data_IF_300759081938
#
_entry.id   IF_300759081938
#
_cell.length_a   1.000
_cell.length_b   1.000
_cell.length_c   1.000
_cell.angle_alpha   90.00
_cell.angle_beta   90.00
_cell.angle_gamma   90.00
#
_symmetry.space_group_name_H-M   'P 1'
#
loop_
_entity.id
_entity.type
_entity.pdbx_description
1 polymer ?
#
# COMPACT_ATOMS: atom_id res chain seq x y z
N UNK A 1 40.55 42.34 14.78
CA UNK A 1 40.89 41.34 15.74
C UNK A 1 39.80 40.75 15.85
N UNK A 2 39.40 39.14 15.45
CA UNK A 2 38.28 38.36 16.31
C UNK A 2 38.33 37.12 15.38
N UNK A 3 38.97 36.23 15.47
CA UNK A 3 39.54 34.95 14.93
C UNK A 3 38.35 34.11 15.32
N UNK A 4 37.65 33.18 14.44
CA UNK A 4 36.89 31.97 14.71
C UNK A 4 37.35 30.96 13.80
N UNK A 5 37.72 29.99 14.59
CA UNK A 5 38.64 28.93 14.26
C UNK A 5 37.50 28.04 13.64
N UNK A 6 37.82 27.06 12.56
CA UNK A 6 37.02 25.96 11.92
C UNK A 6 37.87 24.75 12.57
N UNK A 7 37.67 23.68 13.46
CA UNK A 7 38.11 22.53 13.90
C UNK A 7 37.48 21.32 12.76
N UNK A 8 38.40 21.28 12.37
CA UNK A 8 38.17 19.76 11.41
C UNK A 8 38.59 18.60 12.37
N UNK A 9 37.65 17.46 12.80
CA UNK A 9 38.18 16.54 12.83
C UNK A 9 37.92 15.46 11.90
N UNK A 10 39.16 14.80 11.26
CA UNK A 10 38.82 13.50 10.06
C UNK A 10 38.84 12.53 11.25
N UNK A 11 38.02 11.15 11.08
CA UNK A 11 37.92 10.37 11.81
C UNK A 11 38.26 9.48 10.86
N UNK A 12 39.52 8.86 10.84
CA UNK A 12 39.65 7.67 9.62
C UNK A 12 39.05 6.09 9.78
N UNK A 13 38.22 5.56 9.36
CA UNK A 13 37.56 3.90 9.48
C UNK A 13 38.83 3.39 8.74
N UNK A 14 39.83 2.60 9.43
CA UNK A 14 40.25 1.71 8.88
C UNK A 14 40.09 0.16 9.51
N UNK A 15 39.05 -0.69 9.07
CA UNK A 15 38.12 -1.78 10.03
C UNK A 15 38.55 -2.72 8.51
N UNK A 16 39.86 -3.25 8.68
CA UNK A 16 39.37 -4.64 7.93
C UNK A 16 38.58 -5.91 9.07
N UNK A 17 37.51 -6.74 7.58
CA UNK A 17 37.00 -7.50 8.46
C UNK A 17 37.43 -9.03 7.69
N UNK A 18 38.08 -9.78 8.84
CA UNK A 18 38.28 -10.94 8.40
C UNK A 18 37.48 -11.95 8.76
N UNK A 19 36.65 -12.23 8.00
CA UNK A 19 35.87 -13.63 7.91
C UNK A 19 36.63 -15.28 8.48
N UNK A 20 36.48 -15.71 9.38
CA UNK A 20 36.44 -17.08 9.68
C UNK A 20 35.26 -17.74 9.03
N UNK A 21 35.90 -18.76 8.41
CA UNK A 21 35.11 -19.92 7.33
C UNK A 21 34.30 -21.30 8.10
N UNK A 22 33.43 -21.29 8.87
CA UNK A 22 32.97 -22.48 9.25
C UNK A 22 32.91 -23.63 8.60
N UNK A 23 33.45 -24.54 8.33
CA UNK A 23 33.28 -25.83 8.42
C UNK A 23 32.50 -26.74 8.88
N UNK A 24 31.75 -27.45 8.01
CA UNK A 24 30.45 -28.10 8.63
C UNK A 24 31.26 -29.78 8.48
N UNK A 25 30.78 -30.23 9.69
CA UNK A 25 31.29 -31.54 9.21
C UNK A 25 30.10 -32.64 8.79
N UNK A 26 30.29 -33.42 8.08
CA UNK A 26 29.96 -34.29 6.79
C UNK A 26 29.56 -35.63 8.27
N UNK A 27 28.04 -35.80 8.64
CA UNK A 27 27.54 -37.11 9.03
C UNK A 27 27.14 -38.15 8.36
N UNK A 28 27.41 -39.35 7.87
CA UNK A 28 27.09 -40.00 7.20
C UNK A 28 26.06 -41.42 8.05
N UNK A 29 25.01 -40.69 7.55
CA UNK A 29 23.68 -41.52 8.09
C UNK A 29 23.33 -43.05 7.28
N UNK A 30 23.29 -43.58 8.08
CA UNK A 30 23.25 -45.14 8.13
C UNK A 30 21.85 -45.67 7.83
N UNK A 31 21.05 -45.80 6.80
CA UNK A 31 19.78 -46.24 6.11
C UNK A 31 19.30 -47.47 6.96
N UNK A 32 18.32 -47.81 7.89
CA UNK A 32 17.50 -48.49 8.31
C UNK A 32 15.73 -47.83 8.12
N UNK A 33 15.06 -48.08 7.08
CA UNK A 33 13.91 -48.13 6.63
C UNK A 33 12.74 -49.24 7.08
N UNK A 34 12.37 -48.74 7.89
CA UNK A 34 10.64 -49.72 8.29
C UNK A 34 9.70 -49.68 6.95
N UNK A 35 8.97 -50.20 6.74
CA UNK A 35 7.87 -49.96 5.43
C UNK A 35 6.34 -49.67 6.54
N UNK A 36 6.07 -48.72 5.80
CA UNK A 36 4.88 -48.21 6.61
C UNK A 36 4.41 -47.66 4.91
N UNK A 37 3.16 -48.66 4.67
CA UNK A 37 1.99 -48.38 3.79
C UNK A 37 1.43 -47.41 3.72
N UNK A 38 1.77 -45.59 2.88
CA UNK A 38 0.78 -44.61 2.85
C UNK A 38 -0.39 -45.00 2.01
N UNK A 39 -1.15 -44.73 2.63
CA UNK A 39 -2.40 -43.69 2.22
C UNK A 39 -1.82 -42.87 0.95
N UNK A 40 -2.10 -42.78 -0.27
CA UNK A 40 -1.81 -41.75 -1.51
C UNK A 40 -2.84 -40.49 -0.90
N UNK A 41 -2.99 -39.88 -0.20
CA UNK A 41 -3.62 -38.43 -0.12
C UNK A 41 -3.25 -37.58 -1.21
N UNK A 42 -4.43 -37.73 -2.30
CA UNK A 42 -4.01 -36.50 -3.37
C UNK A 42 -3.85 -35.29 -2.90
N UNK A 43 -2.69 -34.78 -2.84
CA UNK A 43 -2.23 -33.43 -2.54
C UNK A 43 -2.67 -33.19 -4.10
N UNK A 44 -3.53 -31.96 -3.82
CA UNK A 44 -4.31 -31.01 -5.20
C UNK A 44 -3.63 -30.33 -5.34
N UNK A 45 -2.23 -30.37 -6.30
CA UNK A 45 -1.22 -29.39 -6.33
C UNK A 45 -2.06 -28.22 -6.50
N UNK A 46 -1.69 -27.25 -5.88
CA UNK A 46 -2.34 -25.74 -6.26
C UNK A 46 -1.84 -25.00 -7.20
N UNK A 47 -3.10 -24.42 -7.95
CA UNK A 47 -3.35 -23.75 -8.60
C UNK A 47 -1.97 -22.79 -8.70
N UNK A 48 -1.25 -22.88 -9.97
CA UNK A 48 0.02 -21.93 -9.45
C UNK A 48 -0.72 -20.54 -9.67
N UNK A 49 -0.27 -19.75 -8.92
CA UNK A 49 -0.38 -18.49 -8.98
C UNK A 49 -0.38 -17.31 -10.77
N UNK A 50 -2.06 -16.83 -11.05
CA UNK A 50 -1.34 -16.45 -11.95
C UNK A 50 -0.18 -15.52 -13.06
N UNK A 51 0.46 -15.95 -13.78
CA UNK A 51 1.19 -14.66 -14.38
C UNK A 51 0.95 -13.18 -14.16
N UNK A 52 1.79 -12.31 -14.07
CA UNK A 52 1.63 -10.89 -13.96
C UNK A 52 1.11 -10.56 -15.27
N UNK A 53 0.05 -9.93 -15.40
CA UNK A 53 0.08 -9.37 -17.15
C UNK A 53 1.31 -8.09 -17.13
N UNK A 54 2.15 -8.10 -18.22
CA UNK A 54 3.45 -7.27 -18.16
C UNK A 54 2.91 -6.14 -18.96
N UNK A 55 3.21 -5.09 -18.82
CA UNK A 55 3.53 -3.52 -19.11
C UNK A 55 3.21 -3.53 -20.69
N UNK A 56 4.03 -3.89 -21.09
CA UNK A 56 4.11 -4.33 -22.67
C UNK A 56 3.39 -5.40 -23.43
N UNK A 57 2.65 -6.26 -22.64
CA UNK A 57 1.68 -7.13 -22.92
C UNK A 57 0.11 -6.20 -23.35
N UNK A 58 -0.23 -5.62 -22.02
CA UNK A 58 -1.35 -4.88 -21.87
C UNK A 58 -1.14 -3.38 -22.66
N UNK A 59 0.22 -2.30 -23.00
CA UNK A 59 0.01 -1.34 -23.80
C UNK A 59 1.04 -1.40 -24.84
N UNK A 60 0.55 -0.63 -25.66
CA UNK A 60 1.56 -0.26 -27.07
C UNK A 60 2.43 0.68 -26.64
N UNK A 61 3.62 0.67 -27.34
CA UNK A 61 4.87 1.51 -27.47
C UNK A 61 5.54 2.18 -26.05
N UNK A 62 5.51 0.90 -25.45
CA UNK A 62 6.27 1.05 -23.86
C UNK A 62 8.04 1.14 -24.16
N UNK A 63 8.73 2.14 -24.20
CA UNK A 63 10.22 1.81 -24.04
C UNK A 63 11.22 1.82 -22.98
N UNK A 64 10.77 3.10 -21.74
CA UNK A 64 11.62 3.14 -20.46
C UNK A 64 10.70 2.43 -19.69
N UNK A 65 9.63 1.60 -19.24
CA UNK A 65 9.18 1.31 -18.72
C UNK A 65 8.47 -0.18 -18.72
N UNK A 66 9.28 -1.45 -19.19
CA UNK A 66 8.93 -2.84 -19.92
C UNK A 66 9.57 -3.63 -18.69
N UNK A 67 8.81 -4.58 -18.77
CA UNK A 67 8.86 -5.61 -17.71
C UNK A 67 8.67 -5.60 -16.57
N UNK A 68 7.82 -4.13 -16.08
CA UNK A 68 7.09 -4.38 -15.07
C UNK A 68 5.66 -4.59 -14.98
N UNK A 69 5.03 -4.99 -14.24
CA UNK A 69 3.26 -5.52 -13.83
C UNK A 69 2.65 -4.15 -14.08
N UNK A 70 1.75 -4.69 -14.78
CA UNK A 70 0.48 -3.64 -15.40
C UNK A 70 0.17 -2.60 -13.94
N UNK A 71 -0.21 -3.42 -12.81
CA UNK A 71 -0.87 -2.52 -11.57
C UNK A 71 0.58 -1.45 -11.13
N UNK A 72 1.97 -1.95 -11.35
CA UNK A 72 2.97 -1.04 -11.00
C UNK A 72 2.99 0.04 -11.78
N UNK A 73 3.01 -0.52 -13.24
CA UNK A 73 3.02 0.57 -13.92
C UNK A 73 1.60 2.12 -13.78
N UNK A 74 0.48 1.38 -13.62
CA UNK A 74 -0.34 2.39 -13.52
C UNK A 74 0.16 3.02 -11.98
N UNK A 75 0.35 2.53 -11.32
CA UNK A 75 1.13 3.11 -9.96
C UNK A 75 1.95 4.30 -10.47
N UNK A 76 2.76 3.81 -11.07
CA UNK A 76 3.89 4.70 -11.70
C UNK A 76 3.39 6.46 -12.26
N UNK A 77 2.18 5.51 -13.25
CA UNK A 77 1.60 6.94 -14.29
C UNK A 77 0.88 7.69 -13.11
N UNK A 78 0.00 7.66 -11.75
CA UNK A 78 0.17 8.15 -10.54
C UNK A 78 0.77 9.02 -10.10
N UNK A 79 2.46 8.32 -9.83
CA UNK A 79 3.16 8.93 -9.90
C UNK A 79 3.84 10.46 -10.25
N UNK A 80 3.58 10.36 -11.76
CA UNK A 80 4.20 11.29 -12.57
C UNK A 80 2.51 12.27 -12.56
N UNK A 81 1.73 11.58 -12.02
CA UNK A 81 0.45 13.37 -12.58
C UNK A 81 0.74 13.59 -10.95
N UNK A 82 1.09 12.99 -10.18
CA UNK A 82 1.36 13.68 -8.64
C UNK A 82 1.74 14.68 -8.45
N UNK A 83 3.67 14.67 -8.89
CA UNK A 83 4.78 14.78 -9.12
C UNK A 83 4.85 16.08 -10.19
N UNK A 84 3.53 15.87 -10.93
CA UNK A 84 3.87 17.22 -11.84
C UNK A 84 2.30 17.92 -11.87
N UNK A 85 1.33 17.63 -10.67
CA UNK A 85 0.19 18.22 -10.73
C UNK A 85 -0.68 18.19 -12.14
N UNK A 86 -1.01 17.19 -12.79
CA UNK A 86 -1.39 17.33 -14.18
C UNK A 86 -1.65 15.85 -14.38
N UNK A 87 -3.23 15.70 -15.25
CA UNK A 87 -4.11 14.78 -15.48
C UNK A 87 -3.86 14.24 -16.98
N UNK A 88 -4.22 12.94 -17.21
CA UNK A 88 -3.96 12.13 -17.99
C UNK A 88 -3.87 12.72 -19.63
N UNK A 89 -4.55 13.74 -19.64
CA UNK A 89 -4.78 14.18 -21.13
C UNK A 89 -4.09 15.51 -21.34
N UNK A 90 -3.31 15.63 -20.00
CA UNK A 90 -1.92 16.39 -20.09
C UNK A 90 -0.64 15.92 -20.82
N UNK A 91 -0.64 14.78 -20.72
CA UNK A 91 0.38 13.88 -21.78
C UNK A 91 0.08 13.02 -22.66
N UNK A 92 -1.18 11.92 -22.57
CA UNK A 92 -1.63 10.89 -23.61
C UNK A 92 -2.51 11.88 -24.01
N UNK A 93 -2.46 11.93 -25.97
CA UNK A 93 -3.51 12.46 -26.63
C UNK A 93 -4.57 11.44 -26.44
N UNK A 94 -5.90 12.51 -26.29
CA UNK A 94 -7.51 11.98 -26.49
C UNK A 94 -7.49 11.38 -24.88
N UNK A 95 -7.07 11.48 -24.21
CA UNK A 95 -7.14 10.68 -22.55
C UNK A 95 -8.24 11.50 -22.08
N UNK A 96 -8.82 10.86 -21.59
CA UNK A 96 -10.19 11.21 -21.07
C UNK A 96 -10.98 11.52 -22.00
N UNK A 97 -11.28 11.56 -22.92
CA UNK A 97 -12.26 11.50 -24.15
C UNK A 97 -12.27 10.11 -24.46
N UNK A 98 -12.90 9.89 -25.82
CA UNK A 98 -13.75 8.48 -26.09
C UNK A 98 -13.22 7.99 -26.74
N UNK A 99 -11.99 8.58 -27.42
CA UNK A 99 -10.89 7.28 -28.54
C UNK A 99 -9.63 8.47 -28.01
N UNK A 100 -9.07 7.64 -26.88
CA UNK A 100 -7.82 8.12 -26.39
C UNK A 100 -6.72 7.49 -27.24
N UNK A 101 -5.83 7.94 -27.47
CA UNK A 101 -4.53 7.00 -27.88
C UNK A 101 -3.17 7.04 -27.43
N UNK A 102 -3.54 6.74 -26.49
CA UNK A 102 -2.09 5.81 -25.62
C UNK A 102 -0.72 5.23 -26.30
N UNK A 103 -0.38 5.00 -27.47
CA UNK A 103 0.22 4.69 -27.81
C UNK A 103 1.16 5.92 -28.49
N UNK A 104 0.48 6.96 -28.84
CA UNK A 104 0.81 8.22 -29.28
C UNK A 104 2.05 8.79 -28.92
N UNK A 105 2.95 9.24 -29.71
CA UNK A 105 4.28 9.79 -28.49
C UNK A 105 4.52 11.53 -28.74
N UNK A 106 3.18 12.15 -28.19
CA UNK A 106 3.60 13.83 -28.25
C UNK A 106 5.06 14.04 -27.30
N UNK A 107 5.19 15.30 -27.79
CA UNK A 107 6.92 15.65 -27.13
C UNK A 107 7.08 15.71 -25.80
N UNK A 108 5.65 16.09 -25.20
CA UNK A 108 5.69 15.84 -23.40
C UNK A 108 6.06 14.25 -23.37
N UNK A 109 5.71 13.47 -23.84
CA UNK A 109 6.06 11.99 -23.20
C UNK A 109 7.61 11.30 -23.58
N UNK A 110 7.60 12.00 -24.46
CA UNK A 110 9.21 11.74 -25.18
C UNK A 110 10.33 12.49 -23.63
N UNK A 111 10.15 13.78 -23.31
CA UNK A 111 10.45 14.43 -22.43
C UNK A 111 10.02 13.34 -21.29
N UNK A 112 8.84 13.01 -21.03
CA UNK A 112 9.08 11.91 -19.51
C UNK A 112 9.91 11.12 -19.73
N UNK A 113 9.66 10.28 -20.72
CA UNK A 113 10.71 9.02 -20.67
C UNK A 113 12.21 9.71 -20.84
N UNK A 114 12.96 10.76 -20.70
CA UNK A 114 14.44 10.84 -20.79
C UNK A 114 14.38 11.40 -19.12
N UNK A 115 13.19 11.95 -18.69
CA UNK A 115 13.42 12.16 -17.19
C UNK A 115 13.54 10.73 -16.14
N UNK A 116 12.45 9.96 -16.91
CA UNK A 116 12.65 8.55 -16.55
C UNK A 116 14.67 8.09 -16.33
N UNK A 117 14.89 7.83 -17.36
CA UNK A 117 16.03 7.58 -17.53
C UNK A 117 17.02 8.24 -16.80
N UNK A 118 17.46 9.75 -16.94
CA UNK A 118 18.01 10.55 -15.72
C UNK A 118 17.37 9.95 -14.20
N UNK A 119 16.48 9.80 -13.93
CA UNK A 119 15.92 9.55 -12.57
C UNK A 119 16.49 8.35 -12.10
N UNK A 120 16.59 7.18 -13.10
CA UNK A 120 17.29 5.89 -12.74
C UNK A 120 18.46 5.88 -13.03
N UNK A 121 19.33 6.75 -13.45
CA UNK A 121 20.81 6.97 -14.06
C UNK A 121 21.22 7.48 -12.63
N UNK A 122 20.37 8.72 -11.88
CA UNK A 122 20.84 9.29 -10.96
C UNK A 122 20.98 7.67 -9.40
N UNK A 123 19.89 7.11 -9.76
CA UNK A 123 19.75 6.50 -8.49
C UNK A 123 20.66 5.05 -8.87
N UNK A 124 20.57 4.60 -9.99
CA UNK A 124 21.68 3.48 -9.90
C UNK A 124 23.20 3.97 -10.10
N UNK A 125 23.35 5.15 -10.34
CA UNK A 125 25.03 5.84 -10.29
C UNK A 125 25.44 6.52 -8.78
N UNK A 126 24.61 6.52 -7.89
CA UNK A 126 24.72 7.37 -6.63
C UNK A 126 23.90 6.56 -5.28
N UNK A 127 22.99 5.75 -5.68
CA UNK A 127 22.15 5.16 -5.03
C UNK A 127 22.58 3.64 -4.75
N UNK A 128 22.76 2.71 -5.72
CA UNK A 128 23.10 1.42 -5.28
C UNK A 128 21.72 1.12 -5.87
N UNK A 129 21.10 1.89 -7.15
CA UNK A 129 20.00 1.56 -7.86
C UNK A 129 18.50 1.53 -6.83
N UNK A 130 18.87 2.09 -5.88
CA UNK A 130 17.63 2.38 -4.90
C UNK A 130 16.94 3.55 -5.51
N UNK A 131 15.55 3.64 -4.77
CA UNK A 131 14.43 5.16 -5.46
C UNK A 131 14.53 5.83 -4.54
N UNK A 132 15.58 6.74 -4.29
CA UNK A 132 16.11 7.93 -3.75
C UNK A 132 15.59 9.20 -3.92
N UNK A 133 16.06 9.55 -5.47
CA UNK A 133 15.68 10.22 -5.82
C UNK A 133 14.29 10.21 -6.91
N UNK A 134 13.19 10.39 -7.13
CA UNK A 134 12.00 10.14 -7.51
C UNK A 134 11.26 11.75 -8.44
N UNK A 135 10.47 11.22 -9.46
CA UNK A 135 9.99 12.90 -10.19
C UNK A 135 9.45 13.57 -9.00
N UNK A 136 8.75 12.91 -7.51
CA UNK A 136 8.45 13.87 -6.49
C UNK A 136 9.64 14.60 -5.60
N UNK A 137 10.69 14.33 -5.27
CA UNK A 137 12.12 14.78 -5.18
C UNK A 137 12.27 16.16 -5.79
N UNK A 138 12.23 16.53 -7.33
CA UNK A 138 12.38 17.41 -8.07
C UNK A 138 11.32 18.41 -8.10
N UNK A 139 10.02 17.98 -8.18
CA UNK A 139 9.00 18.63 -9.31
C UNK A 139 8.26 19.00 -8.15
N UNK A 140 8.14 18.21 -6.66
CA UNK A 140 6.72 18.77 -5.57
C UNK A 140 5.40 19.15 -6.04
N UNK A 141 4.82 18.46 -7.14
CA UNK A 141 3.63 19.34 -7.68
C UNK A 141 3.77 20.49 -8.40
N UNK A 142 5.47 20.44 -9.04
CA UNK A 142 5.43 21.23 -10.19
C UNK A 142 5.63 20.88 -11.42
N UNK A 143 5.42 21.16 -12.73
CA UNK A 143 5.50 20.65 -13.61
C UNK A 143 7.14 21.11 -14.51
N UNK A 144 7.45 21.73 -13.39
CA UNK A 144 9.35 22.37 -13.32
C UNK A 144 9.75 22.07 -11.81
N UNK A 145 11.06 21.48 -11.73
CA UNK A 145 11.63 21.75 -10.91
C UNK A 145 11.73 23.51 -10.76
N UNK A 146 12.20 23.93 -8.85
CA UNK A 146 12.11 25.14 -8.65
C UNK A 146 13.64 24.84 -7.74
N UNK A 147 14.65 25.58 -8.55
CA UNK A 147 16.19 26.15 -7.83
C UNK A 147 16.33 26.50 -6.66
N UNK A 148 14.85 27.49 -6.38
CA UNK A 148 14.79 28.88 -5.49
C UNK A 148 14.00 28.34 -4.91
N UNK A 149 13.98 28.42 -3.37
CA UNK A 149 13.67 28.52 -2.05
C UNK A 149 12.46 29.22 -2.03
N UNK A 150 11.04 29.21 -2.16
CA UNK A 150 10.25 30.35 -1.58
C UNK A 150 10.42 30.66 -0.60
N UNK A 151 9.96 32.49 -0.30
CA UNK A 151 10.05 33.10 1.15
C UNK A 151 9.08 32.32 2.44
N UNK A 152 8.18 31.99 2.23
CA UNK A 152 7.19 31.09 2.83
C UNK A 152 7.81 29.78 3.39
N UNK A 153 8.44 29.65 2.33
CA UNK A 153 9.09 27.80 2.86
C UNK A 153 10.05 28.56 4.00
N UNK A 154 10.90 29.24 4.20
CA UNK A 154 11.65 29.95 5.10
C UNK A 154 11.12 30.05 5.85
N UNK A 155 10.17 31.31 6.14
CA UNK A 155 9.67 32.18 7.29
C UNK A 155 7.89 31.39 7.59
N UNK A 156 7.14 30.96 6.67
CA UNK A 156 6.40 30.58 6.95
C UNK A 156 6.05 29.22 7.87
N UNK A 157 4.57 28.80 8.03
CA UNK A 157 4.11 27.69 8.71
C UNK A 157 5.02 26.18 8.26
N UNK A 158 5.88 25.36 9.01
CA UNK A 158 6.09 24.86 8.11
C UNK A 158 5.26 23.56 8.04
N UNK A 159 6.07 23.22 6.28
CA UNK A 159 5.00 21.91 5.71
C UNK A 159 5.53 21.36 6.40
N UNK A 160 5.11 20.08 6.64
CA UNK A 160 6.18 18.47 6.99
C UNK A 160 6.08 17.54 6.07
N UNK A 161 6.80 16.92 5.58
CA UNK A 161 7.06 16.15 4.89
C UNK A 161 7.89 14.84 5.89
N UNK A 162 6.79 13.77 6.08
CA UNK A 162 7.45 12.88 7.00
C UNK A 162 8.21 11.72 6.40
N UNK A 163 9.36 11.17 6.52
CA UNK A 163 10.13 10.23 5.79
C UNK A 163 9.27 8.82 5.61
N UNK A 164 9.63 8.57 4.51
CA UNK A 164 9.18 7.04 4.33
C UNK A 164 9.15 6.18 5.22
N UNK A 165 10.70 5.98 5.88
CA UNK A 165 11.05 5.36 6.43
C UNK A 165 11.52 5.57 8.09
N UNK A 166 10.32 5.70 8.92
CA UNK A 166 9.92 6.82 9.87
C UNK A 166 11.31 6.26 11.26
N UNK A 167 12.01 7.24 11.41
CA UNK A 167 13.03 6.86 12.99
C UNK A 167 12.24 6.06 13.83
N UNK A 168 13.21 5.30 14.61
CA UNK A 168 12.13 4.73 16.33
C UNK A 168 12.45 5.88 17.19
N UNK A 169 11.21 5.88 18.09
CA UNK A 169 11.56 6.36 18.96
C UNK A 169 12.96 6.10 20.37
N UNK A 170 13.51 6.57 20.69
CA UNK A 170 13.78 6.36 22.00
C UNK A 170 13.59 5.03 22.99
N UNK A 171 13.99 4.46 23.37
CA UNK A 171 13.74 3.14 24.55
C UNK A 171 13.12 4.15 26.02
N UNK A 172 11.87 3.98 26.00
CA UNK A 172 11.32 4.48 27.28
C UNK A 172 10.55 5.35 26.73
N UNK A 173 11.04 6.38 26.28
CA UNK A 173 10.33 7.68 25.33
C UNK A 173 8.62 7.29 25.42
N UNK A 174 8.51 6.16 24.45
CA UNK A 174 7.21 5.59 24.09
C UNK A 174 6.47 4.01 24.27
N UNK A 175 5.49 3.86 24.22
CA UNK A 175 5.17 2.66 24.97
C UNK A 175 5.04 1.59 23.56
N UNK A 176 5.98 0.71 24.35
CA UNK A 176 5.89 -0.46 23.45
C UNK A 176 5.07 -1.12 22.02
N UNK A 177 5.59 -1.49 21.50
CA UNK A 177 4.67 -2.27 20.11
C UNK A 177 3.66 -2.64 20.65
N UNK A 178 3.68 -3.76 21.65
CA UNK A 178 2.97 -4.71 22.21
C UNK A 178 2.20 -3.86 23.15
N UNK A 179 2.43 -3.05 24.00
CA UNK A 179 1.59 -1.90 24.55
C UNK A 179 0.77 -1.30 23.62
N UNK A 180 0.53 -0.86 22.52
CA UNK A 180 0.10 -0.08 21.55
C UNK A 180 -1.04 -1.17 20.81
N UNK A 181 -0.85 -2.42 20.61
CA UNK A 181 -1.14 -3.61 19.77
C UNK A 181 -2.27 -3.83 21.00
N UNK A 182 -2.09 -4.37 21.55
CA UNK A 182 -2.71 -4.63 22.86
C UNK A 182 -3.84 -4.34 23.55
N UNK A 183 -3.28 -2.42 23.70
CA UNK A 183 -4.35 -1.60 24.06
C UNK A 183 -5.29 -1.54 22.92
N UNK A 184 -4.92 -1.66 21.39
CA UNK A 184 -5.38 -1.89 20.18
C UNK A 184 -7.02 -2.76 20.09
N UNK A 185 -5.97 -4.22 20.74
CA UNK A 185 -6.82 -5.62 20.60
C UNK A 185 -8.18 -5.15 21.48
N UNK A 186 -7.49 -5.07 22.93
CA UNK A 186 -8.89 -4.67 23.79
C UNK A 186 -9.55 -3.20 23.97
N UNK A 187 -9.33 -2.05 23.52
CA UNK A 187 -10.14 -0.85 22.39
C UNK A 187 -11.17 -2.10 21.31
N UNK A 188 -11.25 -2.56 20.77
CA UNK A 188 -12.09 -3.16 19.71
C UNK A 188 -13.12 -4.37 20.36
N UNK A 189 -12.76 -4.62 21.65
CA UNK A 189 -13.48 -5.70 22.25
C UNK A 189 -12.95 -6.90 22.77
N UNK A 190 -10.86 -6.98 22.66
CA UNK A 190 -10.56 -8.07 23.29
C UNK A 190 -10.17 -9.32 22.47
N UNK A 191 -9.51 -10.35 22.82
CA UNK A 191 -9.14 -11.15 21.53
C UNK A 191 -9.60 -12.25 21.48
N UNK A 192 -10.91 -12.76 22.13
CA UNK A 192 -12.05 -13.47 22.63
C UNK A 192 -13.10 -13.05 21.31
N UNK A 193 -13.49 -11.57 21.52
CA UNK A 193 -14.38 -10.89 20.75
C UNK A 193 -14.17 -10.99 19.21
N UNK A 194 -12.80 -10.62 18.64
CA UNK A 194 -12.33 -10.75 17.33
C UNK A 194 -12.13 -12.50 16.95
N UNK A 195 -11.63 -12.98 17.84
CA UNK A 195 -11.79 -14.67 17.44
C UNK A 195 -13.05 -15.33 17.31
N UNK A 196 -13.98 -14.50 17.79
CA UNK A 196 -15.22 -14.98 16.89
C UNK A 196 -16.22 -14.34 15.84
N UNK A 197 -15.51 -13.55 15.36
CA UNK A 197 -15.53 -12.67 14.22
C UNK A 197 -15.23 -13.48 12.92
N UNK A 198 -15.88 -13.98 12.33
CA UNK A 198 -15.76 -15.00 11.16
C UNK A 198 -15.54 -14.64 9.75
N UNK A 199 -16.58 -14.05 9.51
CA UNK A 199 -17.41 -13.23 8.36
C UNK A 199 -18.15 -11.43 8.94
N UNK A 200 -17.98 -10.83 7.92
CA UNK A 200 -19.17 -9.86 7.80
C UNK A 200 -19.63 -9.18 6.48
N UNK A 201 -20.59 -8.77 6.47
CA UNK A 201 -21.35 -8.25 5.40
C UNK A 201 -21.51 -6.81 5.88
N UNK A 202 -21.04 -6.04 4.91
CA UNK A 202 -21.66 -4.57 5.10
C UNK A 202 -22.28 -3.90 4.22
N UNK A 203 -23.40 -2.95 3.94
CA UNK A 203 -23.81 -1.89 2.88
C UNK A 203 -23.67 -0.46 3.85
N UNK A 204 -23.82 0.18 3.00
CA UNK A 204 -23.72 1.72 2.89
C UNK A 204 -23.69 1.99 1.77
N UNK A 205 -22.87 3.04 1.33
CA UNK A 205 -22.45 4.38 0.28
C UNK A 205 -20.78 4.77 0.56
N UNK A 206 -20.85 4.79 -0.83
CA UNK A 206 -19.53 5.15 -1.17
C UNK A 206 -19.27 6.69 -2.10
N UNK A 207 -18.59 7.19 -1.85
CA UNK A 207 -18.53 8.74 -2.41
C UNK A 207 -17.46 9.02 -3.33
N UNK A 208 -16.70 9.14 -4.60
CA UNK A 208 -15.50 9.08 -5.47
C UNK A 208 -15.52 10.86 -4.91
N UNK A 209 -14.29 11.14 -5.05
CA UNK A 209 -13.46 12.21 -4.91
C UNK A 209 -13.89 13.59 -5.91
N UNK A 210 -14.33 14.30 -5.78
CA UNK A 210 -14.79 15.40 -7.07
C UNK A 210 -16.32 15.40 -7.55
N UNK A 211 -16.84 14.13 -6.86
CA UNK A 211 -18.15 14.13 -7.28
C UNK A 211 -19.06 14.47 -6.03
N UNK A 212 -20.42 14.43 -6.41
CA UNK A 212 -21.10 15.46 -5.54
C UNK A 212 -22.28 14.00 -4.95
N UNK A 213 -21.99 13.14 -6.10
CA UNK A 213 -23.54 11.94 -5.42
C UNK A 213 -23.08 11.17 -4.63
N UNK A 214 -23.33 10.30 -3.76
CA UNK A 214 -23.47 8.98 -3.32
C UNK A 214 -23.58 7.90 -4.33
N UNK A 215 -22.53 6.34 -4.54
CA UNK A 215 -23.05 5.14 -5.30
C UNK A 215 -23.43 4.29 -3.61
N UNK A 216 -24.44 3.42 -3.90
CA UNK A 216 -24.35 2.47 -3.10
C UNK A 216 -22.59 1.39 -3.04
N UNK A 217 -22.84 1.27 -1.90
CA UNK A 217 -21.66 0.26 -1.73
C UNK A 217 -21.75 -0.86 -0.97
N UNK A 218 -21.18 -1.93 -1.43
CA UNK A 218 -21.42 -3.11 -0.30
C UNK A 218 -19.69 -3.71 0.00
N UNK A 219 -19.69 -4.35 0.82
CA UNK A 219 -17.99 -5.07 1.48
C UNK A 219 -18.48 -6.90 2.30
N UNK A 220 -17.81 -7.32 1.68
CA UNK A 220 -17.96 -8.95 1.96
C UNK A 220 -16.23 -9.06 2.72
N UNK A 221 -16.38 -9.58 3.91
CA UNK A 221 -15.00 -10.00 4.16
C UNK A 221 -15.24 -11.05 5.36
N UNK A 222 -14.00 -12.05 4.91
CA UNK A 222 -14.38 -13.62 5.39
C UNK A 222 -13.03 -13.88 5.88
N UNK A 223 -12.63 -14.29 7.44
CA UNK A 223 -11.32 -14.74 8.03
C UNK A 223 -10.91 -15.88 7.62
N UNK A 224 -10.08 -16.29 6.79
CA UNK A 224 -8.57 -15.42 7.38
C UNK A 224 -8.48 -15.00 5.57
N UNK A 225 -7.96 -13.63 5.20
CA UNK A 225 -7.82 -13.28 4.17
C UNK A 225 -8.53 -13.05 2.78
N UNK A 226 -9.72 -12.97 3.46
CA UNK A 226 -10.71 -12.75 2.30
C UNK A 226 -11.08 -11.05 2.26
N UNK A 227 -11.68 -10.48 1.42
CA UNK A 227 -12.39 -9.12 1.15
C UNK A 227 -12.64 -8.59 0.05
N UNK A 228 -13.69 -8.98 -0.09
CA UNK A 228 -14.20 -7.93 -1.46
C UNK A 228 -15.24 -6.40 -1.43
N UNK A 229 -14.94 -5.53 -1.72
CA UNK A 229 -15.23 -4.36 -1.55
C UNK A 229 -15.80 -3.95 -3.24
N UNK A 230 -17.34 -3.66 -3.32
CA UNK A 230 -17.98 -3.11 -4.53
C UNK A 230 -18.66 -2.17 -4.22
N UNK A 231 -18.62 -1.00 -5.10
CA UNK A 231 -19.27 0.08 -5.88
C UNK A 231 -20.23 0.21 -6.68
N UNK A 232 -21.59 0.49 -6.85
CA UNK A 232 -21.92 0.49 -7.75
C UNK A 232 -22.38 1.98 -8.21
N UNK A 233 -21.49 2.22 -9.39
CA UNK A 233 -21.79 3.27 -9.96
C UNK A 233 -22.31 3.01 -11.51
N UNK A 234 -23.14 4.47 -11.86
CA UNK A 234 -23.46 4.22 -13.08
C UNK A 234 -23.23 3.85 -14.23
N UNK A 235 -22.13 3.91 -14.54
CA UNK A 235 -21.38 3.29 -15.77
C UNK A 235 -20.10 2.49 -15.44
N UNK A 236 -20.39 1.21 -14.12
CA UNK A 236 -19.63 0.17 -14.02
C UNK A 236 -19.42 0.06 -12.45
N UNK A 237 -19.04 -1.42 -11.96
CA UNK A 237 -19.27 -2.00 -10.50
C UNK A 237 -17.18 -1.24 -10.68
N UNK A 238 -17.22 -0.43 -9.38
CA UNK A 238 -15.48 -0.11 -9.33
C UNK A 238 -15.59 -1.69 -7.99
N UNK A 239 -14.67 -2.35 -8.17
CA UNK A 239 -14.26 -3.47 -7.64
C UNK A 239 -13.04 -4.02 -6.70
N UNK A 240 -12.69 -4.23 -5.55
CA UNK A 240 -11.18 -4.47 -4.85
C UNK A 240 -12.04 -5.77 -4.54
N UNK A 241 -11.04 -6.60 -4.57
CA UNK A 241 -10.57 -8.56 -4.15
C UNK A 241 -9.92 -8.85 -3.87
N UNK A 242 -9.80 -9.52 -2.87
CA UNK A 242 -8.46 -10.12 -2.59
C UNK A 242 -9.18 -12.05 -1.74
N UNK A 243 -8.75 -13.12 -2.53
CA UNK A 243 -9.47 -14.17 -2.24
C UNK A 243 -8.80 -14.87 -1.23
N UNK A 244 -7.75 -14.14 -0.58
CA UNK A 244 -6.81 -15.01 0.22
C UNK A 244 -5.20 -15.05 -0.47
N UNK A 245 -5.40 -15.03 -1.42
CA UNK A 245 -4.00 -15.33 -2.52
C UNK A 245 -3.27 -14.34 -3.90
N UNK A 246 -4.82 -14.26 -4.16
CA UNK A 246 -4.42 -13.26 -5.60
C UNK A 246 -5.51 -12.15 -5.26
N UNK A 247 -5.40 -10.89 -5.69
CA UNK A 247 -6.23 -9.90 -5.59
C UNK A 247 -6.70 -9.13 -6.84
N UNK A 248 -7.81 -8.62 -7.00
CA UNK A 248 -8.08 -7.65 -8.35
C UNK A 248 -8.39 -6.17 -7.72
N UNK A 249 -8.54 -5.24 -9.18
CA UNK A 249 -9.03 -3.85 -9.11
C UNK A 249 -9.80 -4.05 -10.58
N UNK A 250 -10.91 -3.70 -10.20
CA UNK A 250 -11.97 -3.52 -11.23
C UNK A 250 -12.25 -1.91 -11.45
N UNK A 251 -12.11 -1.15 -12.38
CA UNK A 251 -12.43 0.03 -12.72
C UNK A 251 -13.29 0.52 -13.85
N UNK A 252 -14.53 1.20 -13.81
CA UNK A 252 -15.28 1.51 -14.43
C UNK A 252 -14.93 2.43 -15.50
N UNK A 253 -14.44 2.83 -16.43
CA UNK A 253 -13.98 3.70 -17.53
C UNK A 253 -12.43 4.25 -17.35
N UNK A 254 -11.83 3.36 -17.50
CA UNK A 254 -10.39 3.56 -17.19
C UNK A 254 -9.70 2.81 -18.20
N UNK A 255 -8.43 2.89 -18.69
CA UNK A 255 -7.93 2.67 -19.45
C UNK A 255 -6.87 1.32 -19.16
N UNK A 256 -7.27 0.31 -18.32
CA UNK A 256 -7.00 -0.78 -17.64
C UNK A 256 -8.02 -0.94 -17.03
N UNK A 257 -9.26 -1.71 -17.36
CA UNK A 257 -10.38 -1.84 -16.85
C UNK A 257 -10.40 -3.17 -15.95
N UNK A 258 -9.75 -4.19 -15.41
CA UNK A 258 -9.43 -5.20 -14.86
C UNK A 258 -8.13 -5.62 -14.96
N UNK A 259 -7.52 -5.58 -13.45
CA UNK A 259 -6.02 -6.29 -13.27
C UNK A 259 -5.63 -6.69 -12.14
N UNK A 260 -4.82 -7.86 -11.81
CA UNK A 260 -4.43 -8.44 -10.92
C UNK A 260 -3.48 -7.50 -9.91
N UNK A 261 -2.97 -7.55 -8.87
CA UNK A 261 -2.31 -7.03 -8.08
C UNK A 261 -0.92 -7.84 -8.18
N UNK A 262 -0.29 -7.21 -7.99
CA UNK A 262 1.26 -8.59 -7.60
C UNK A 262 2.46 -6.88 -6.84
N UNK A 263 3.03 -8.11 -6.37
CA UNK A 263 4.27 -7.81 -5.09
C UNK A 263 3.91 -7.42 -4.13
N UNK A 264 4.56 -6.09 -3.87
CA UNK A 264 4.13 -5.28 -2.57
C UNK A 264 2.06 -4.68 -2.41
N UNK A 265 2.17 -4.51 -3.91
CA UNK A 265 0.29 -3.59 -4.21
C UNK A 265 -0.23 -4.98 -3.62
N UNK A 266 -0.25 -6.43 -3.82
CA UNK A 266 -1.15 -7.48 -3.67
C UNK A 266 -0.49 -7.99 -1.77
N UNK A 267 0.65 -7.60 -1.27
CA UNK A 267 0.63 -7.66 0.09
C UNK A 267 -0.59 -6.94 1.16
N UNK A 268 -0.44 -5.43 0.40
CA UNK A 268 -1.19 -4.45 0.68
C UNK A 268 -2.42 -4.60 0.84
N UNK A 269 -2.91 -5.34 -0.29
CA UNK A 269 -4.62 -5.60 -0.23
C UNK A 269 -4.59 -6.82 1.09
N UNK A 270 -3.64 -7.76 0.98
CA UNK A 270 -3.80 -9.32 2.28
C UNK A 270 -3.46 -8.42 3.14
N UNK A 271 -3.06 -7.23 3.60
CA UNK A 271 -3.11 -6.42 4.97
C UNK A 271 -4.28 -5.57 5.21
N UNK A 272 -5.03 -5.28 4.04
CA UNK A 272 -6.37 -4.86 4.26
C UNK A 272 -7.31 -6.03 4.84
N UNK A 273 -6.86 -6.97 4.05
CA UNK A 273 -8.18 -8.39 4.27
C UNK A 273 -7.53 -8.79 6.14
N UNK A 274 -6.49 -8.06 6.32
CA UNK A 274 -6.43 -8.85 7.90
C UNK A 274 -6.60 -7.82 8.85
N UNK A 275 -6.74 -6.45 8.62
CA UNK A 275 -7.42 -5.44 9.08
C UNK A 275 -9.07 -5.57 9.43
N UNK A 276 -9.55 -6.14 8.61
CA UNK A 276 -10.82 -6.83 8.64
C UNK A 276 -10.63 -7.84 9.88
N UNK A 277 -10.28 -8.31 10.41
CA UNK A 277 -9.96 -9.16 11.14
C UNK A 277 -8.44 -9.32 11.88
N UNK A 278 -8.21 -7.94 12.60
CA UNK A 278 -7.32 -7.59 13.32
C UNK A 278 -6.93 -8.31 14.72
N UNK A 279 -7.11 -9.71 15.40
CA UNK A 279 -6.80 -10.77 16.20
C UNK A 279 -5.15 -11.08 15.91
N UNK A 280 -4.87 -10.92 14.59
CA UNK A 280 -3.45 -11.72 14.14
C UNK A 280 -2.39 -10.30 13.51
N UNK A 281 -2.98 -9.26 13.80
CA UNK A 281 -1.92 -8.27 12.78
C UNK A 281 -0.99 -8.19 13.47
N UNK A 282 -0.63 -8.23 14.70
CA UNK A 282 0.50 -8.23 15.52
C UNK A 282 2.16 -9.43 14.65
N UNK A 283 1.20 -10.58 14.21
CA UNK A 283 2.26 -11.32 13.60
C UNK A 283 2.00 -11.48 12.15
N UNK A 284 1.14 -10.50 11.62
CA UNK A 284 0.83 -10.57 10.17
C UNK A 284 2.51 -9.66 9.59
N UNK A 285 2.72 -8.76 10.17
CA UNK A 285 4.06 -8.02 9.51
C UNK A 285 5.59 -7.78 10.68
N UNK A 286 6.23 -8.61 10.66
CA UNK A 286 7.31 -8.59 10.84
C UNK A 286 7.93 -7.30 11.03
N UNK A 287 9.21 -6.84 12.25
CA UNK A 287 9.80 -5.64 12.30
C UNK A 287 8.96 -4.45 12.77
N UNK A 288 8.10 -4.59 13.51
CA UNK A 288 7.92 -3.59 14.25
C UNK A 288 8.52 -2.33 14.89
N UNK A 289 8.22 -1.32 14.78
CA UNK A 289 8.95 -0.20 15.37
C UNK A 289 7.75 1.19 15.78
N UNK A 290 8.09 1.50 16.69
CA UNK A 290 7.12 2.58 17.37
C UNK A 290 8.13 3.90 16.93
N UNK A 291 7.55 4.59 16.48
CA UNK A 291 8.16 5.99 16.17
C UNK A 291 7.55 7.21 17.19
N UNK A 292 8.06 8.42 17.14
CA UNK A 292 7.71 9.57 17.10
C UNK A 292 5.79 9.56 17.11
N UNK A 293 5.57 10.06 18.64
CA UNK A 293 3.68 10.48 18.74
C UNK A 293 4.12 11.59 17.35
N UNK A 294 2.69 11.47 16.70
CA UNK A 294 2.12 12.37 15.61
C UNK A 294 0.50 13.07 16.19
N UNK A 295 0.34 14.28 15.58
CA UNK A 295 -1.31 14.43 15.76
C UNK A 295 -1.95 14.72 14.26
N UNK A 296 -3.24 13.89 14.51
CA UNK A 296 -3.91 13.89 13.63
C UNK A 296 -5.35 14.23 13.82
N UNK A 297 -5.72 15.51 13.26
CA UNK A 297 -6.80 16.22 13.20
C UNK A 297 -7.48 16.85 14.61
N UNK A 298 -5.75 17.00 15.12
CA UNK A 298 -6.12 17.66 16.72
C UNK A 298 -6.07 16.61 17.78
N UNK A 299 -5.58 15.17 17.27
CA UNK A 299 -5.54 14.11 17.95
C UNK A 299 -4.37 13.29 18.50
N UNK A 300 -3.91 13.17 19.74
CA UNK A 300 -2.33 12.67 19.61
C UNK A 300 -2.64 11.02 19.15
N UNK A 301 -1.32 10.69 18.44
CA UNK A 301 -1.86 9.28 18.00
C UNK A 301 -0.60 8.68 18.47
N UNK A 302 -0.09 7.05 18.53
CA UNK A 302 1.23 6.48 18.61
C UNK A 302 1.35 6.05 17.48
N UNK A 303 2.44 5.96 16.51
CA UNK A 303 2.49 5.78 15.26
C UNK A 303 3.69 4.51 15.35
N UNK A 304 2.96 3.44 14.71
CA UNK A 304 3.87 1.90 14.74
C UNK A 304 4.06 2.06 13.14
N UNK A 305 5.06 1.61 12.84
CA UNK A 305 5.63 0.80 11.58
C UNK A 305 6.07 -0.14 11.14
N UNK A 306 5.94 -0.81 10.11
CA UNK A 306 6.04 -2.28 9.71
C UNK A 306 6.57 -2.12 8.47
N UNK A 307 7.86 -3.75 8.61
CA UNK A 307 7.86 -3.93 7.00
C UNK A 307 7.56 -5.26 6.72
N UNK A 308 6.78 -5.53 5.72
CA UNK A 308 6.40 -6.90 5.11
C UNK A 308 6.74 -7.27 4.28
N UNK A 309 6.98 -8.33 3.61
CA UNK A 309 7.33 -9.11 2.60
C UNK A 309 7.07 -8.02 1.39
N UNK A 310 8.01 -8.52 0.55
CA UNK A 310 8.14 -8.07 -0.83
C UNK A 310 8.66 -6.58 -1.03
N UNK A 311 8.97 -5.80 -0.37
CA UNK A 311 9.96 -4.63 0.41
C UNK A 311 8.07 -3.86 1.40
N UNK A 312 7.21 -3.83 1.07
CA UNK A 312 5.71 -2.92 1.52
C UNK A 312 6.20 -2.71 2.79
N UNK A 313 5.85 -1.48 2.93
CA UNK A 313 5.79 -0.53 4.39
C UNK A 313 4.33 0.33 4.49
N UNK A 314 4.02 -0.41 5.95
CA UNK A 314 2.60 0.48 6.81
C UNK A 314 2.89 0.86 7.97
N UNK A 315 2.51 2.01 7.40
CA UNK A 315 2.43 2.97 8.70
C UNK A 315 1.32 2.92 9.86
N UNK A 316 0.75 2.62 11.10
CA UNK A 316 -0.47 2.92 11.68
C UNK A 316 -0.35 3.93 12.73
N UNK A 317 -1.82 4.28 12.87
CA UNK A 317 -1.69 5.41 13.69
C UNK A 317 -2.84 5.16 14.69
N UNK A 318 -2.24 5.28 15.90
CA UNK A 318 -3.79 4.37 16.81
C UNK A 318 -3.91 5.46 17.84
N UNK A 319 -5.02 6.42 17.99
CA UNK A 319 -5.28 7.23 18.28
C UNK A 319 -5.04 7.11 20.36
N UNK A 320 -4.31 7.95 21.03
CA UNK A 320 -4.07 7.39 22.46
C UNK A 320 -4.66 7.46 23.30
N UNK A 321 -5.73 8.09 23.19
CA UNK A 321 -7.27 8.35 24.41
C UNK A 321 -8.04 6.68 23.99
N UNK A 322 -8.56 6.39 23.03
CA UNK A 322 -9.14 5.15 22.91
C UNK A 322 -8.58 4.06 22.66
N UNK A 323 -7.60 4.12 21.87
CA UNK A 323 -6.97 2.48 21.21
C UNK A 323 -6.92 2.16 20.55
N UNK A 324 -8.41 3.09 19.24
CA UNK A 324 -8.37 2.74 18.19
C UNK A 324 -7.29 3.28 17.27
N UNK A 325 -7.52 2.40 15.86
CA UNK A 325 -6.74 2.81 14.48
C UNK A 325 -7.01 3.75 14.21
N UNK A 326 -6.66 5.40 13.51
CA UNK A 326 -7.09 6.20 12.84
C UNK A 326 -6.42 6.32 11.77
N UNK A 327 -5.74 5.71 10.87
CA UNK A 327 -4.89 5.60 9.94
C UNK A 327 -3.89 4.62 9.62
N UNK A 328 -4.44 4.08 8.62
CA UNK A 328 -3.35 3.41 7.80
C UNK A 328 -2.85 3.66 6.87
N UNK A 329 -1.37 4.00 6.38
CA UNK A 329 -0.89 4.43 5.65
C UNK A 329 0.45 3.60 4.60
N UNK A 330 0.30 2.33 3.51
CA UNK A 330 1.06 1.46 3.36
C UNK A 330 1.70 2.10 1.72
N UNK A 331 2.59 1.61 1.83
CA UNK A 331 3.40 1.89 0.10
C UNK A 331 3.56 0.67 -0.58
N UNK A 332 3.02 0.98 -1.80
CA UNK A 332 3.35 -0.31 -2.58
C UNK A 332 4.87 0.24 -3.57
N UNK A 333 5.97 -0.95 -4.14
CA UNK A 333 6.98 -0.38 -4.98
C UNK A 333 6.54 -0.09 -6.33
N UNK A 334 7.24 0.75 -6.78
CA UNK A 334 7.50 1.07 -8.27
C UNK A 334 8.36 0.95 -9.10
N UNK A 335 8.70 1.16 -10.13
CA UNK A 335 10.06 1.53 -10.89
C UNK A 335 10.27 3.07 -10.43
N UNK A 336 9.34 3.99 -10.19
CA UNK A 336 9.77 5.36 -9.98
C UNK A 336 9.55 6.17 -8.30
N UNK A 337 9.51 5.34 -7.35
CA UNK A 337 9.32 5.41 -6.31
C UNK A 337 8.35 4.45 -5.28
N UNK A 338 7.57 5.14 -4.49
CA UNK A 338 6.54 4.79 -3.59
C UNK A 338 5.05 5.22 -3.89
N UNK A 339 4.23 4.33 -4.04
CA UNK A 339 3.11 4.17 -4.29
C UNK A 339 1.93 4.26 -3.08
N UNK A 340 2.00 5.37 -2.37
CA UNK A 340 0.62 5.18 -1.47
C UNK A 340 -0.42 5.42 -1.41
N UNK A 341 -1.30 4.27 -0.51
CA UNK A 341 -2.52 4.29 -0.51
C UNK A 341 -2.57 4.27 1.24
N UNK A 342 -4.03 5.67 1.66
CA UNK A 342 -4.08 5.60 3.16
C UNK A 342 -5.78 5.01 3.30
N UNK A 343 -5.74 4.68 4.63
CA UNK A 343 -7.23 4.07 5.18
C UNK A 343 -7.43 5.34 6.31
N UNK A 344 -8.32 5.96 6.29
CA UNK A 344 -8.84 6.86 7.40
C UNK A 344 -10.25 6.51 8.09
N UNK A 345 -9.96 6.54 9.17
CA UNK A 345 -11.06 5.31 9.98
C UNK A 345 -11.53 6.54 11.55
N UNK A 346 -12.87 5.95 11.23
CA UNK A 346 -14.00 7.03 12.11
C UNK A 346 -14.71 6.34 12.51
N UNK A 347 -16.39 6.76 13.20
CA UNK A 347 -17.15 6.49 13.70
C UNK A 347 -17.42 5.09 14.33
N UNK A 348 -16.63 4.89 14.89
CA UNK A 348 -16.56 3.43 15.60
C UNK A 348 -17.82 2.91 16.75
N UNK A 349 -18.23 2.20 15.93
CA UNK A 349 -19.49 1.43 16.64
C UNK A 349 -19.49 -0.05 16.86
N UNK A 350 -20.08 -0.47 18.06
CA UNK A 350 -20.29 -1.73 18.65
C UNK A 350 -20.98 -3.08 17.75
N UNK A 351 -20.26 -3.73 16.96
CA UNK A 351 -21.08 -4.61 15.92
C UNK A 351 -20.60 -6.26 16.63
N UNK A 352 -21.05 -6.72 17.28
CA UNK A 352 -21.25 -8.05 18.00
C UNK A 352 -20.59 -8.05 19.28
N UNK A 353 -19.96 -6.91 19.85
CA UNK A 353 -19.69 -6.62 20.57
C UNK A 353 -17.86 -5.97 20.05
N UNK A 354 -17.63 -5.88 18.84
CA UNK A 354 -16.14 -5.66 18.36
C UNK A 354 -16.50 -4.23 17.59
N UNK A 355 -15.99 -3.60 18.21
CA UNK A 355 -15.43 -1.75 17.70
C UNK A 355 -15.38 -2.28 16.46
N UNK A 356 -16.13 -1.73 15.14
CA UNK A 356 -16.38 -1.54 13.75
C UNK A 356 -16.43 -0.04 13.11
N UNK A 357 -15.31 0.43 12.20
CA UNK A 357 -15.48 1.82 12.16
C UNK A 357 -17.03 1.42 10.82
N UNK A 358 -17.78 2.79 11.09
CA UNK A 358 -18.82 2.90 10.08
C UNK A 358 -18.35 3.96 9.00
N UNK A 359 -17.27 4.76 9.21
CA UNK A 359 -17.02 5.46 8.16
C UNK A 359 -15.49 5.36 7.67
N UNK A 360 -15.12 5.46 6.81
CA UNK A 360 -13.90 5.49 6.44
C UNK A 360 -13.45 6.16 4.88
N UNK A 361 -12.26 6.68 4.88
CA UNK A 361 -12.06 6.64 3.48
C UNK A 361 -10.49 6.27 3.10
N UNK A 362 -10.74 5.52 1.76
CA UNK A 362 -9.72 5.19 1.17
C UNK A 362 -9.23 5.86 0.24
N UNK A 363 -7.93 6.39 0.56
CA UNK A 363 -7.18 7.53 -0.37
C UNK A 363 -6.07 6.97 -1.30
N UNK A 364 -6.12 6.98 -2.88
CA UNK A 364 -4.59 6.67 -3.00
C UNK A 364 -3.85 8.17 -4.31
N UNK A 365 -3.18 7.96 -4.79
CA UNK A 365 -2.46 9.12 -5.18
C UNK A 365 -3.03 9.85 -6.37
N UNK A 366 -3.99 9.43 -6.66
CA UNK A 366 -4.87 10.15 -7.70
C UNK A 366 -6.48 10.13 -7.68
N UNK A 367 -6.71 9.58 -6.39
CA UNK A 367 -8.23 9.77 -6.25
C UNK A 367 -7.98 9.32 -4.30
N UNK A 368 -9.35 9.68 -4.05
CA UNK A 368 -10.03 9.26 -2.87
C UNK A 368 -11.47 8.54 -2.80
N UNK A 369 -11.80 7.80 -2.04
CA UNK A 369 -13.04 7.27 -1.84
C UNK A 369 -13.85 7.46 -0.29
N UNK A 370 -15.18 7.91 -0.04
CA UNK A 370 -15.91 7.95 0.79
C UNK A 370 -16.64 7.33 1.32
N UNK A 371 -16.07 5.90 2.52
CA UNK A 371 -17.56 5.22 2.63
C UNK A 371 -18.13 5.38 3.63
N UNK A 372 -19.77 5.57 4.10
CA UNK A 372 -20.51 5.54 5.02
C UNK A 372 -21.18 4.25 5.32
N UNK A 373 -20.75 3.23 6.05
CA UNK A 373 -22.04 2.51 6.29
C UNK A 373 -22.95 2.65 6.74
N UNK A 374 -23.91 1.78 6.54
CA UNK A 374 -25.08 1.75 7.68
C UNK A 374 -25.88 0.66 8.52
N UNK A 375 -24.75 -0.68 7.66
CA UNK A 375 -24.98 -1.99 8.12
C UNK A 375 -23.91 -2.33 8.21
N UNK A 376 -24.06 -3.59 9.56
CA UNK A 376 -22.64 -4.62 9.38
C UNK A 376 -23.62 -5.48 9.77
N UNK A 377 -23.62 -6.78 9.41
CA UNK A 377 -24.15 -8.01 9.48
C UNK A 377 -22.69 -9.10 9.82
N UNK A 378 -22.69 -9.13 11.18
CA UNK A 378 -21.35 -10.35 11.60
C UNK A 378 -21.92 -11.63 11.31
N UNK A 379 -20.84 -12.80 11.31
CA UNK A 379 -20.87 -14.11 10.99
C UNK A 379 -22.31 -14.77 10.29
N UNK A 380 -22.19 -13.90 9.34
CA UNK A 380 -23.04 -14.65 8.12
C UNK A 380 -22.41 -15.08 7.13
N UNK A 381 -22.95 -16.69 6.47
CA UNK A 381 -22.77 -17.07 4.97
C UNK A 381 -22.07 -16.27 3.86
N UNK A 382 -21.18 -15.96 3.56
CA UNK A 382 -21.01 -15.72 2.34
C UNK A 382 -20.44 -16.19 1.02
N UNK A 383 -21.09 -16.03 0.09
CA UNK A 383 -20.72 -16.84 -1.40
C UNK A 383 -19.51 -16.96 -1.37
N UNK A 384 -18.39 -18.16 -2.13
CA UNK A 384 -17.15 -17.87 -1.95
C UNK A 384 -16.63 -17.62 -3.48
N UNK A 385 -17.54 -17.33 -4.75
CA UNK A 385 -17.52 -16.84 -5.74
C UNK A 385 -17.67 -14.32 -5.36
N UNK A 386 -17.68 -14.16 -4.33
CA UNK A 386 -17.79 -12.89 -3.72
C UNK A 386 -16.31 -12.53 -4.05
N UNK A 387 -15.20 -13.22 -3.54
CA UNK A 387 -13.92 -12.88 -3.53
C UNK A 387 -13.38 -13.46 -4.62
N UNK A 388 -13.58 -14.02 -5.67
CA UNK A 388 -13.06 -14.04 -7.08
C UNK A 388 -12.69 -12.85 -8.02
N UNK A 389 -11.75 -13.18 -8.93
CA UNK A 389 -11.67 -12.42 -9.89
C UNK A 389 -12.83 -11.61 -10.24
N UNK A 390 -13.08 -10.34 -10.13
CA UNK A 390 -14.65 -9.79 -10.92
C UNK A 390 -14.77 -9.72 -12.34
N UNK A 391 -16.03 -10.20 -12.46
CA UNK A 391 -16.51 -9.86 -13.78
C UNK A 391 -17.31 -8.77 -14.15
N UNK A 392 -16.72 -8.04 -14.70
CA UNK A 392 -17.71 -6.48 -15.31
C UNK A 392 -18.77 -6.94 -16.00
N UNK A 393 -19.82 -5.51 -15.28
CA UNK A 393 -21.32 -6.34 -15.74
C UNK A 393 -21.19 -6.04 -17.36
N UNK A 394 -21.45 -7.19 -17.74
CA UNK A 394 -21.92 -7.16 -19.29
C UNK A 394 -22.59 -5.94 -19.44
N UNK A 395 -22.24 -4.87 -20.35
CA UNK A 395 -22.35 -3.71 -20.76
C UNK A 395 -23.78 -3.60 -21.63
N UNK A 396 -25.17 -3.29 -21.56
CA UNK A 396 -26.23 -3.13 -22.46
C UNK A 396 -25.94 -1.99 -23.71
#
# INVERSE_FOLDING_TARGET
MISIVFVTSGVNFTGRSSNPSFARPTQTAVNSAPFFAGMALAQGQAPAAARPQMSEEAFKNIQVLKGIPVDEFMGTMGLFSAALSVCCGDCHTGAGGSNPRWEADPARKQVARRMVQMVNAINRDNFNGRNVVTCWTCHRGSQSPSSTPPIDMVYGEPILYPADVLPAAATGSVPTVDQIFDKYIQALGGAQRLGALTSYVAKGTSMLFGEVNTDPAEIYAKSPNQIAMIVHQREGDLIRTFDGRAGWVLLPLTVVGLYPLNGSALEGEKLDAQLSFPAGIKQSIPNWRVSFSATIDGRDVYVVQGTGANGMVATFYFDKQSGLLRRVIRYATSAMGRVPTQWDYSDYRPVAGVMMPFKFTYGWISGREEYTLTEIQPNVPIDAGKFDKPVPRGGK
#
